data_IF_233301284869
#
_entry.id   IF_233301284869
#
_cell.length_a   1.000
_cell.length_b   1.000
_cell.length_c   1.000
_cell.angle_alpha   90.00
_cell.angle_beta   90.00
_cell.angle_gamma   90.00
#
_symmetry.space_group_name_H-M   'P 1'
#
loop_
_entity.id
_entity.type
_entity.pdbx_description
1 polymer ?
#
# COMPACT_ATOMS: atom_id res chain seq x y z
N UNK A 1 -1.99 9.47 2.76
CA UNK A 1 -2.03 8.12 3.34
C UNK A 1 -1.70 7.02 2.01
N UNK A 2 -1.63 5.95 2.21
CA UNK A 2 -1.07 5.42 0.79
C UNK A 2 -2.72 3.81 0.29
N UNK A 3 -3.68 4.17 1.40
CA UNK A 3 -4.85 3.16 1.21
C UNK A 3 -5.62 4.19 -0.23
N UNK A 4 -5.77 5.01 -0.32
CA UNK A 4 -6.45 5.63 -2.01
C UNK A 4 -5.99 5.25 -2.61
N UNK A 5 -4.18 5.60 -2.96
CA UNK A 5 -3.50 5.45 -4.34
C UNK A 5 -3.79 3.70 -4.53
N UNK A 6 -3.51 2.91 -3.56
CA UNK A 6 -3.98 1.49 -3.36
C UNK A 6 -5.04 0.77 -3.84
N UNK A 7 -6.03 1.79 -3.57
CA UNK A 7 -7.38 1.92 -3.75
C UNK A 7 -7.76 2.30 -5.50
N UNK A 8 -7.10 2.82 -5.81
CA UNK A 8 -7.05 3.91 -7.45
C UNK A 8 -6.21 2.66 -8.16
N UNK A 9 -5.38 1.82 -7.38
CA UNK A 9 -4.34 1.29 -7.94
C UNK A 9 -5.14 -0.36 -8.59
N UNK A 10 -5.93 -0.81 -7.62
CA UNK A 10 -6.63 -1.75 -7.78
C UNK A 10 -7.82 -1.75 -8.66
N UNK A 11 -8.92 -0.60 -8.68
CA UNK A 11 -10.04 -0.20 -9.24
C UNK A 11 -9.34 -0.25 -10.67
N UNK A 12 -8.37 0.36 -11.40
CA UNK A 12 -7.99 0.62 -12.82
C UNK A 12 -6.60 -0.14 -13.38
N UNK A 13 -6.62 -0.98 -12.47
CA UNK A 13 -5.20 -2.07 -13.06
C UNK A 13 -6.26 -3.26 -14.11
N UNK A 14 -6.66 -4.03 -14.08
CA UNK A 14 -7.57 -4.40 -15.21
C UNK A 14 -7.81 -3.35 -16.31
N UNK A 15 -8.72 -2.43 -15.97
CA UNK A 15 -8.86 -2.08 -17.80
C UNK A 15 -7.79 -0.95 -18.29
N UNK A 16 -6.39 -1.08 -17.24
CA UNK A 16 -5.15 0.08 -17.52
C UNK A 16 -4.76 -1.43 -18.40
N UNK A 17 -4.10 -2.50 -17.69
CA UNK A 17 -3.32 -3.74 -18.58
C UNK A 17 -4.47 -3.99 -20.06
N UNK A 18 -5.40 -4.47 -19.87
CA UNK A 18 -5.97 -4.42 -20.98
C UNK A 18 -6.35 -3.55 -22.71
N UNK A 19 -6.12 -2.38 -21.82
CA UNK A 19 -6.41 -0.76 -22.76
C UNK A 19 -4.72 -0.46 -23.26
N UNK A 20 -3.49 -1.16 -22.44
CA UNK A 20 -2.23 -1.22 -22.76
C UNK A 20 -1.58 -2.06 -23.78
N UNK A 21 -2.18 -3.10 -23.46
CA UNK A 21 -1.22 -4.51 -24.07
C UNK A 21 -1.98 -5.26 -24.45
N UNK A 22 -3.90 -5.44 -24.22
CA UNK A 22 -4.67 -6.35 -24.71
C UNK A 22 -5.25 -7.12 -23.98
N UNK A 23 -6.72 -7.48 -24.21
CA UNK A 23 -7.72 -8.58 -23.17
C UNK A 23 -6.92 -9.54 -22.73
N UNK A 24 -5.74 -10.45 -23.06
CA UNK A 24 -5.17 -11.59 -22.61
C UNK A 24 -4.14 -10.35 -22.09
N UNK A 25 -3.56 -9.65 -21.93
CA UNK A 25 -2.69 -9.05 -20.86
C UNK A 25 -3.45 -8.68 -19.73
N UNK A 26 -4.89 -8.39 -20.20
CA UNK A 26 -5.23 -7.51 -18.70
C UNK A 26 -6.01 -8.68 -18.16
N UNK A 27 -6.30 -10.15 -18.60
CA UNK A 27 -6.67 -11.33 -17.86
C UNK A 27 -5.64 -11.79 -17.18
N UNK A 28 -4.28 -11.92 -17.70
CA UNK A 28 -3.68 -12.48 -16.99
C UNK A 28 -2.49 -11.57 -16.09
N UNK A 29 -2.77 -10.39 -16.10
CA UNK A 29 -1.43 -9.52 -15.42
C UNK A 29 -2.41 -8.85 -13.94
N UNK A 30 -3.76 -9.09 -14.06
CA UNK A 30 -4.45 -8.17 -13.30
C UNK A 30 -4.35 -8.90 -11.49
N UNK A 31 -4.02 -10.24 -11.53
CA UNK A 31 -4.44 -10.64 -10.39
C UNK A 31 -2.65 -10.85 -10.06
N UNK A 32 -1.45 -11.32 -10.33
CA UNK A 32 -0.06 -10.95 -9.69
C UNK A 32 -0.02 -9.59 -9.47
N UNK A 33 -0.88 -8.50 -9.99
CA UNK A 33 -1.21 -7.15 -9.23
C UNK A 33 -0.99 -7.15 -8.32
N UNK A 34 -2.80 -7.37 -8.19
CA UNK A 34 -3.33 -7.86 -7.12
C UNK A 34 -2.44 -8.32 -5.44
N UNK A 35 -2.01 -9.27 -5.94
CA UNK A 35 -0.70 -9.93 -4.95
C UNK A 35 0.49 -8.81 -4.53
N UNK A 36 0.58 -8.15 -5.73
CA UNK A 36 1.56 -7.10 -5.36
C UNK A 36 1.32 -5.85 -4.20
N UNK A 37 0.12 -5.68 -4.98
CA UNK A 37 -0.54 -4.29 -3.83
C UNK A 37 -0.63 -4.98 -2.24
N UNK A 38 -1.19 -5.98 -2.23
CA UNK A 38 -1.28 -6.66 -1.40
C UNK A 38 -0.05 -6.64 -0.33
N UNK A 39 1.27 -6.89 -1.28
CA UNK A 39 3.03 -6.88 -0.39
C UNK A 39 3.03 -5.59 -0.18
N UNK A 40 2.95 -4.49 -0.94
CA UNK A 40 3.44 -3.14 -1.27
C UNK A 40 2.52 -2.52 0.17
N UNK A 41 1.66 -2.62 0.71
CA UNK A 41 0.61 -2.69 1.53
C UNK A 41 1.84 -2.64 3.33
N UNK A 42 2.15 -3.64 3.14
CA UNK A 42 2.56 -3.93 4.51
C UNK A 42 4.30 -3.09 3.91
N UNK A 43 5.02 -3.42 2.72
CA UNK A 43 6.24 -3.00 2.69
C UNK A 43 6.39 -1.17 3.14
N UNK A 44 5.56 -0.81 2.90
CA UNK A 44 5.22 0.95 3.12
C UNK A 44 5.02 0.88 4.79
N UNK A 45 4.52 0.05 5.52
CA UNK A 45 4.15 -0.11 6.98
C UNK A 45 5.71 -0.23 7.85
N UNK A 46 6.29 -0.75 6.83
CA UNK A 46 7.95 -1.45 7.53
C UNK A 46 8.66 0.07 6.98
N UNK A 47 8.36 1.10 6.48
CA UNK A 47 9.32 2.17 6.41
C UNK A 47 9.50 2.84 7.25
N UNK A 48 8.45 3.22 8.60
CA UNK A 48 8.71 3.97 9.38
C UNK A 48 10.02 3.36 10.97
N UNK A 49 10.02 2.32 10.95
CA UNK A 49 10.44 1.00 11.80
C UNK A 49 11.93 1.12 10.84
N UNK A 50 12.14 0.49 9.64
CA UNK A 50 12.90 0.60 8.99
C UNK A 50 13.94 1.83 8.88
N UNK A 51 13.49 3.08 8.83
CA UNK A 51 14.23 4.35 9.03
C UNK A 51 14.57 5.10 10.63
N UNK A 52 13.76 4.38 11.81
CA UNK A 52 14.95 4.49 13.21
C UNK A 52 15.49 3.50 13.07
N UNK A 53 15.75 2.24 12.65
CA UNK A 53 16.37 1.40 12.80
C UNK A 53 18.15 1.92 12.18
N UNK A 54 17.99 2.74 10.81
CA UNK A 54 18.92 3.54 10.03
C UNK A 54 19.51 4.55 10.59
N UNK A 55 18.57 5.59 11.43
CA UNK A 55 19.09 6.64 12.41
C UNK A 55 19.48 6.50 13.68
N UNK A 56 19.46 5.02 14.06
CA UNK A 56 20.15 4.68 15.27
C UNK A 56 21.86 4.26 14.76
N UNK A 57 22.20 4.29 13.64
CA UNK A 57 23.33 3.51 12.90
C UNK A 57 23.55 2.19 12.76
N UNK A 58 22.30 1.27 13.11
CA UNK A 58 21.99 -0.11 13.63
C UNK A 58 21.91 -1.09 11.95
N UNK A 59 22.72 0.07 10.52
CA UNK A 59 22.26 -1.27 9.33
C UNK A 59 22.68 -2.12 9.35
N UNK A 60 23.40 -2.41 10.13
CA UNK A 60 24.36 -4.22 10.34
C UNK A 60 23.59 -4.95 10.36
N UNK A 61 22.32 -4.74 11.20
CA UNK A 61 21.86 -5.68 11.87
C UNK A 61 20.59 -6.37 10.73
N UNK A 62 20.26 -4.84 9.70
CA UNK A 62 19.47 -5.20 8.50
C UNK A 62 20.35 -6.02 7.41
N UNK A 63 21.11 -5.17 6.89
CA UNK A 63 22.23 -6.36 6.08
C UNK A 63 22.32 -7.96 6.30
N UNK A 64 22.17 -8.01 7.89
CA UNK A 64 22.39 -9.84 8.44
C UNK A 64 20.95 -10.28 7.89
N UNK A 65 19.89 -9.59 8.50
CA UNK A 65 18.64 -9.88 8.29
C UNK A 65 18.18 -10.28 6.72
N UNK A 66 18.95 -9.48 5.65
CA UNK A 66 18.32 -9.03 4.29
C UNK A 66 19.52 -10.73 3.31
N UNK A 67 20.07 -10.64 4.10
CA UNK A 67 21.52 -12.19 3.70
C UNK A 67 20.58 -13.65 4.09
N UNK A 68 19.86 -13.43 5.25
CA UNK A 68 19.15 -14.44 6.02
C UNK A 68 17.60 -14.93 4.67
N UNK A 69 17.15 -13.49 4.51
CA UNK A 69 16.17 -13.80 3.70
C UNK A 69 16.34 -14.40 2.33
N UNK A 70 17.32 -13.74 1.97
CA UNK A 70 17.51 -14.20 0.12
C UNK A 70 17.03 -15.92 0.36
N UNK A 71 17.76 -16.52 1.00
CA UNK A 71 18.02 -17.80 0.95
C UNK A 71 16.44 -18.38 0.73
N UNK A 72 15.85 -18.37 1.93
CA UNK A 72 13.64 -19.04 1.81
C UNK A 72 13.34 -18.02 0.58
N UNK A 73 13.75 -16.46 0.22
CA UNK A 73 12.92 -16.00 -1.07
C UNK A 73 13.22 -17.16 -2.37
N UNK A 74 14.67 -17.29 -2.73
CA UNK A 74 15.05 -18.23 -3.81
C UNK A 74 14.28 -19.87 -3.71
N UNK A 75 14.11 -20.40 -2.67
CA UNK A 75 13.87 -21.76 -2.52
C UNK A 75 11.63 -21.04 -2.50
N UNK A 76 11.29 -20.27 -2.00
CA UNK A 76 9.90 -19.69 -2.51
C UNK A 76 9.75 -19.31 -3.71
N UNK A 77 10.88 -18.56 -4.20
CA UNK A 77 9.93 -18.14 -5.74
C UNK A 77 10.25 -19.20 -6.68
N UNK A 78 11.52 -20.28 -6.65
CA UNK A 78 11.47 -21.39 -7.40
C UNK A 78 10.45 -22.25 -7.36
N UNK A 79 9.98 -22.75 -6.10
CA UNK A 79 8.75 -23.04 -6.39
C UNK A 79 7.50 -22.32 -6.60
N UNK A 80 7.56 -21.40 -6.38
CA UNK A 80 5.46 -20.89 -6.78
C UNK A 80 5.60 -20.07 -7.25
N UNK A 81 6.63 -19.70 -8.47
CA UNK A 81 6.58 -19.40 -9.87
C UNK A 81 7.21 -20.34 -11.20
N UNK A 82 7.15 -22.13 -10.85
CA UNK A 82 7.24 -22.87 -11.29
C UNK A 82 5.50 -23.64 -11.33
N UNK A 83 5.12 -23.41 -10.08
CA UNK A 83 3.44 -23.90 -10.07
C UNK A 83 2.42 -22.84 -10.22
N UNK A 84 2.48 -21.87 -10.45
CA UNK A 84 1.41 -20.48 -10.66
C UNK A 84 1.70 -19.59 -11.40
N UNK A 85 3.51 -19.71 -12.20
CA UNK A 85 3.69 -18.75 -12.95
C UNK A 85 4.12 -17.10 -12.46
N UNK A 86 3.44 -16.11 -13.30
CA UNK A 86 3.41 -15.04 -12.56
C UNK A 86 2.87 -14.71 -11.20
N UNK A 87 2.03 -15.02 -11.14
CA UNK A 87 1.28 -14.98 -9.88
C UNK A 87 2.12 -15.34 -8.25
N UNK A 88 2.27 -16.81 -9.04
CA UNK A 88 3.85 -17.26 -7.73
C UNK A 88 4.50 -16.44 -7.94
N UNK A 89 5.21 -15.68 -8.71
CA UNK A 89 6.47 -14.73 -8.31
C UNK A 89 5.93 -13.61 -7.45
N UNK A 90 4.59 -13.42 -7.84
CA UNK A 90 4.28 -12.22 -6.91
C UNK A 90 4.08 -12.52 -5.86
N UNK A 91 3.29 -13.43 -5.40
CA UNK A 91 3.19 -14.22 -4.23
C UNK A 91 4.41 -14.53 -3.83
N UNK A 92 5.68 -15.16 -3.75
CA UNK A 92 6.79 -14.97 -3.10
C UNK A 92 7.43 -13.49 -2.82
N UNK A 93 7.27 -12.64 -3.87
CA UNK A 93 7.89 -11.32 -3.48
C UNK A 93 6.55 -11.01 -2.56
N UNK A 94 5.32 -11.00 -1.96
CA UNK A 94 4.41 -10.53 -0.98
C UNK A 94 4.84 -11.12 0.49
N UNK A 95 4.99 -12.44 0.34
CA UNK A 95 5.29 -13.19 1.33
C UNK A 95 6.63 -12.83 1.65
N UNK A 96 7.60 -12.74 0.78
CA UNK A 96 9.12 -11.86 1.68
C UNK A 96 8.81 -10.97 2.12
N UNK A 97 7.99 -9.53 1.68
CA UNK A 97 8.08 -8.02 2.16
C UNK A 97 7.38 -8.05 3.21
N UNK A 98 6.16 -8.93 3.13
CA UNK A 98 5.57 -9.08 4.74
C UNK A 98 6.10 -9.63 5.40
N UNK A 99 7.14 -10.68 5.73
CA UNK A 99 7.87 -11.09 6.15
C UNK A 99 8.92 -9.88 7.06
N UNK A 100 9.58 -9.70 6.17
CA UNK A 100 10.27 -8.54 5.78
C UNK A 100 9.83 -6.80 7.11
N UNK A 101 8.23 -6.78 6.80
CA UNK A 101 7.62 -5.75 7.39
C UNK A 101 7.76 -6.23 8.71
N UNK A 102 7.60 -7.54 9.47
CA UNK A 102 7.21 -8.09 10.61
C UNK A 102 8.51 -8.27 11.22
N UNK A 103 9.60 -8.42 11.02
CA UNK A 103 10.66 -8.67 11.47
C UNK A 103 11.54 -7.42 11.89
N UNK A 104 11.34 -6.94 10.94
CA UNK A 104 11.82 -4.96 10.77
C UNK A 104 11.06 -4.25 12.31
N UNK A 105 9.76 -4.42 12.15
CA UNK A 105 8.76 -3.88 12.98
C UNK A 105 9.32 -4.54 14.49
N UNK A 106 10.08 -5.67 14.62
CA UNK A 106 10.08 -6.66 15.94
C UNK A 106 11.62 -5.77 15.79
N UNK A 107 12.30 -5.45 15.25
CA UNK A 107 13.77 -5.62 15.56
C UNK A 107 13.88 -3.86 15.95
N UNK A 108 13.20 -3.25 15.51
CA UNK A 108 12.54 -1.77 15.26
C UNK A 108 12.69 -1.86 16.94
N UNK A 109 11.06 -2.61 17.70
CA UNK A 109 10.84 -2.11 18.70
C UNK A 109 12.36 -2.10 20.12
N UNK A 110 12.92 -3.29 19.72
CA UNK A 110 14.29 -3.28 20.28
C UNK A 110 15.42 -2.56 20.40
N UNK A 111 15.58 -1.93 19.41
CA UNK A 111 16.55 -0.84 18.96
C UNK A 111 16.26 0.65 19.19
N UNK A 112 15.34 1.12 18.76
CA UNK A 112 15.02 2.32 19.13
C UNK A 112 13.87 2.47 20.46
N UNK A 113 14.25 2.85 21.33
CA UNK A 113 13.92 3.43 22.56
C UNK A 113 12.55 3.86 22.56
N UNK A 114 11.77 4.48 21.21
CA UNK A 114 11.02 4.94 20.86
C UNK A 114 10.07 4.17 20.82
N UNK A 115 8.51 4.06 21.51
CA UNK A 115 7.23 3.51 21.43
C UNK A 115 6.35 3.99 19.83
N UNK A 116 7.15 3.02 18.99
CA UNK A 116 6.34 2.84 17.72
C UNK A 116 5.01 2.09 18.20
N UNK A 117 3.85 2.96 18.49
CA UNK A 117 2.65 2.62 18.15
C UNK A 117 1.36 3.00 17.27
N UNK A 118 1.70 2.25 16.08
CA UNK A 118 1.21 2.21 14.78
C UNK A 118 -0.67 2.53 14.89
N UNK A 119 -1.07 2.30 16.19
CA UNK A 119 -2.58 2.53 16.34
C UNK A 119 -2.52 3.40 17.75
N UNK A 120 -1.70 4.34 17.82
CA UNK A 120 -1.49 5.50 18.85
C UNK A 120 -2.91 6.54 18.85
N UNK A 121 -4.13 5.79 18.59
CA UNK A 121 -5.30 6.70 19.29
C UNK A 121 -5.95 6.58 17.67
N UNK A 122 -5.17 6.54 16.36
CA UNK A 122 -5.68 6.64 14.93
C UNK A 122 -6.33 5.39 14.27
N UNK A 123 -6.60 4.38 15.34
CA UNK A 123 -6.95 3.02 14.74
C UNK A 123 -8.31 3.03 13.90
N UNK A 124 -9.14 3.56 14.96
CA UNK A 124 -10.71 4.33 14.43
C UNK A 124 -11.16 4.92 13.03
N UNK A 125 -9.84 6.11 13.36
CA UNK A 125 -9.56 6.96 12.10
C UNK A 125 -9.19 6.01 10.65
N UNK A 126 -8.04 4.76 10.83
CA UNK A 126 -7.36 3.89 9.98
C UNK A 126 -8.68 2.89 9.30
N UNK A 127 -9.49 2.30 10.27
CA UNK A 127 -10.50 1.69 10.39
C UNK A 127 -11.77 2.43 9.51
N UNK A 128 -12.18 3.64 9.72
CA UNK A 128 -13.03 4.19 9.12
C UNK A 128 -12.62 4.46 7.08
N UNK A 129 -11.14 5.23 7.06
CA UNK A 129 -10.44 5.41 5.75
C UNK A 129 -10.83 3.52 4.89
N UNK A 130 -10.65 2.56 5.83
CA UNK A 130 -10.60 1.13 5.27
C UNK A 130 -12.33 1.35 4.71
N UNK A 131 -12.94 1.37 5.57
CA UNK A 131 -14.40 1.17 5.37
C UNK A 131 -14.78 2.14 4.09
N UNK A 132 -14.24 3.44 3.93
CA UNK A 132 -14.80 4.49 2.84
C UNK A 132 -14.24 3.82 1.51
N UNK A 133 -13.42 3.45 1.36
CA UNK A 133 -12.26 2.92 0.32
C UNK A 133 -12.58 1.60 -0.15
N UNK A 134 -13.27 0.80 0.47
CA UNK A 134 -13.98 -0.43 0.31
C UNK A 134 -14.67 -0.91 -0.76
N UNK A 135 -16.06 0.06 -1.02
CA UNK A 135 -16.87 0.30 -1.67
C UNK A 135 -16.96 -0.02 -3.38
N UNK A 136 -15.38 0.68 -3.90
CA UNK A 136 -15.04 0.62 -4.92
C UNK A 136 -14.22 -0.47 -5.76
N UNK A 137 -13.42 -0.69 -4.72
CA UNK A 137 -12.56 -2.36 -4.81
C UNK A 137 -14.26 -3.42 -4.53
N UNK A 138 -14.90 -3.60 -3.63
CA UNK A 138 -15.92 -4.51 -3.73
C UNK A 138 -16.59 -4.97 -4.58
N UNK A 139 -17.32 -3.23 -5.59
CA UNK A 139 -18.02 -3.33 -7.03
C UNK A 139 -16.68 -3.46 -8.35
N UNK A 140 -16.20 -3.54 -8.49
CA UNK A 140 -15.01 -3.72 -9.00
C UNK A 140 -14.51 -5.23 -8.91
N UNK A 141 -14.30 -5.84 -7.87
CA UNK A 141 -14.17 -7.21 -7.98
C UNK A 141 -15.25 -7.91 -8.51
N UNK A 142 -16.43 -7.68 -7.47
CA UNK A 142 -17.54 -8.80 -7.48
C UNK A 142 -18.29 -8.34 -8.77
N UNK A 143 -18.61 -7.33 -9.40
CA UNK A 143 -19.56 -7.03 -10.44
C UNK A 143 -19.11 -6.73 -11.60
N UNK A 144 -18.38 -7.34 -12.63
CA UNK A 144 -18.23 -6.75 -13.70
C UNK A 144 -18.65 -6.42 -14.77
N UNK A 145 -20.47 -6.06 -14.67
CA UNK A 145 -21.03 -5.47 -15.22
C UNK A 145 -21.29 -3.98 -14.66
N UNK A 146 -20.99 -3.78 -13.51
CA UNK A 146 -20.78 -2.65 -12.93
C UNK A 146 -19.61 -1.85 -12.34
N UNK A 147 -18.58 -2.32 -13.69
CA UNK A 147 -17.01 -1.72 -13.73
C UNK A 147 -17.77 0.21 -14.01
N UNK A 148 -18.72 0.22 -15.03
CA UNK A 148 -18.56 1.67 -15.38
C UNK A 148 -19.05 2.76 -13.73
N UNK A 149 -19.53 1.61 -12.66
CA UNK A 149 -20.00 2.66 -11.47
C UNK A 149 -19.03 2.85 -10.81
N UNK A 150 -18.10 1.54 -10.86
CA UNK A 150 -16.83 1.62 -10.13
C UNK A 150 -16.02 2.89 -10.07
N UNK A 151 -15.71 3.95 -11.23
CA UNK A 151 -15.51 4.66 -11.19
C UNK A 151 -16.09 6.34 -10.32
N UNK A 152 -17.52 6.06 -10.45
CA UNK A 152 -17.75 7.61 -10.01
C UNK A 152 -17.84 7.09 -8.39
N UNK A 153 -17.99 5.71 -8.08
CA UNK A 153 -17.78 5.39 -6.73
C UNK A 153 -16.06 5.63 -5.89
N UNK A 154 -15.09 5.35 -7.05
CA UNK A 154 -13.64 5.93 -6.81
C UNK A 154 -14.15 7.04 -6.40
N UNK A 155 -14.18 7.95 -7.25
CA UNK A 155 -14.23 9.20 -7.25
C UNK A 155 -14.96 10.09 -6.11
N UNK A 156 -16.24 9.36 -5.34
CA UNK A 156 -16.24 9.86 -4.17
C UNK A 156 -15.75 9.27 -3.23
N UNK A 157 -15.83 8.18 -2.94
CA UNK A 157 -14.54 7.73 -2.01
C UNK A 157 -13.39 8.31 -1.56
N UNK A 158 -12.80 8.43 -2.77
CA UNK A 158 -11.45 9.41 -2.86
C UNK A 158 -12.08 11.23 -2.51
N UNK A 159 -12.91 11.31 -2.68
CA UNK A 159 -13.44 12.63 -2.45
C UNK A 159 -13.69 12.78 -1.02
N UNK A 160 -14.36 11.58 0.10
CA UNK A 160 -14.67 11.90 1.28
C UNK A 160 -13.75 11.45 1.90
N UNK A 161 -12.76 10.70 1.69
CA UNK A 161 -11.40 10.49 2.21
C UNK A 161 -10.51 11.68 2.33
N UNK A 162 -10.39 12.49 1.63
CA UNK A 162 -9.69 13.77 1.25
C UNK A 162 -10.08 14.69 2.09
N UNK A 163 -11.69 14.46 2.16
CA UNK A 163 -12.04 15.33 3.56
C UNK A 163 -12.16 15.30 4.99
N UNK A 164 -12.23 13.79 5.18
CA UNK A 164 -12.07 13.39 6.37
C UNK A 164 -10.39 13.43 6.82
N UNK A 165 -9.54 13.31 5.83
CA UNK A 165 -7.57 14.32 6.00
C UNK A 165 -8.19 15.11 6.22
N UNK A 166 -8.46 15.80 5.58
CA UNK A 166 -8.60 17.60 5.93
C UNK A 166 -9.12 17.75 6.85
N UNK A 167 -10.07 17.71 7.55
CA UNK A 167 -10.69 18.03 8.56
C UNK A 167 -9.99 17.19 10.01
N UNK A 168 -9.75 15.86 10.00
CA UNK A 168 -9.23 15.23 10.90
C UNK A 168 -7.86 15.09 11.17
N UNK A 169 -6.78 14.80 10.16
CA UNK A 169 -6.14 14.53 9.95
C UNK A 169 -4.53 15.93 10.08
N UNK A 170 -4.99 16.47 9.66
CA UNK A 170 -3.95 17.82 9.16
C UNK A 170 -4.29 18.73 10.38
N UNK A 171 -3.41 18.98 10.74
CA UNK A 171 -3.27 19.81 11.93
C UNK A 171 -3.86 21.70 11.27
N UNK A 172 -4.26 22.53 12.28
CA UNK A 172 -4.76 23.92 11.94
C UNK A 172 -3.46 24.62 11.16
N UNK A 173 -2.26 24.90 11.60
CA UNK A 173 -1.51 24.82 11.14
C UNK A 173 -0.59 24.76 9.39
N UNK A 174 -0.99 23.35 9.54
CA UNK A 174 -0.93 22.74 8.22
C UNK A 174 -1.76 23.16 7.15
N UNK A 175 -3.04 23.39 7.44
CA UNK A 175 -4.46 24.35 6.79
C UNK A 175 -4.01 25.17 6.15
N UNK A 176 -3.70 26.45 7.41
CA UNK A 176 -3.31 27.52 6.64
C UNK A 176 -2.44 27.73 5.92
N UNK A 177 -0.67 26.73 5.66
CA UNK A 177 0.05 26.81 5.02
C UNK A 177 -0.47 26.36 3.67
N UNK A 178 -0.84 25.22 3.50
CA UNK A 178 -1.63 24.38 2.70
C UNK A 178 -2.69 25.81 1.52
N UNK A 179 -3.66 26.28 2.16
CA UNK A 179 -4.41 27.56 1.89
C UNK A 179 -3.78 28.62 0.98
N UNK A 180 -2.76 28.88 1.89
CA UNK A 180 -2.09 30.17 1.33
C UNK A 180 -1.00 29.82 0.43
N UNK A 181 -0.72 28.40 -0.26
CA UNK A 181 0.07 27.77 -0.96
C UNK A 181 -1.29 27.89 -2.47
N UNK A 182 -1.83 27.14 -2.19
CA UNK A 182 -3.30 27.39 -3.35
C UNK A 182 -3.45 28.76 -3.94
N UNK A 183 -3.60 29.89 -2.96
CA UNK A 183 -4.20 31.04 -3.18
C UNK A 183 -2.65 31.64 -4.54
N UNK A 184 -1.70 31.10 -4.05
CA UNK A 184 -0.25 31.51 -4.86
C UNK A 184 -0.66 30.97 -6.47
N UNK A 185 -1.47 29.84 -6.41
CA UNK A 185 -1.20 28.81 -7.42
C UNK A 185 -2.34 29.81 -8.64
N UNK A 186 -3.19 30.12 -7.64
CA UNK A 186 -4.38 30.99 -8.37
C UNK A 186 -4.02 32.60 -8.83
N UNK A 187 -3.59 32.96 -8.07
CA UNK A 187 -2.85 34.58 -8.28
C UNK A 187 -1.55 34.35 -9.68
N UNK A 188 -1.51 33.69 -10.14
CA UNK A 188 -0.53 33.84 -11.13
C UNK A 188 -1.33 33.14 -12.30
#
# INVERSE_FOLDING_TARGET
GMLPVLTFLFVIARPLFTVWAGEEFGRESTLPFYILLGGLFFNILAFVPLSLIMATGRTGILAKLYWLELFPYIGLIALLTTKYGAAGAALAWSIRVIADAVLIGWISRKTAAVPFNIFSGKAIAFAAAILILMPPVFAAAWFRELFSLSLPLLAISLAIYALLAWRKFLAPDERLWLAAKFQKVFTR
#
